data_IF_980188517341
#
_entry.id   IF_980188517341
#
_cell.length_a   1.000
_cell.length_b   1.000
_cell.length_c   1.000
_cell.angle_alpha   90.00
_cell.angle_beta   90.00
_cell.angle_gamma   90.00
#
_symmetry.space_group_name_H-M   'P 1'
#
loop_
_entity.id
_entity.type
_entity.pdbx_description
1 polymer ?
#
# COMPACT_ATOMS: atom_id res chain seq x y z
N UNK A 1 8.23 15.58 -3.65
CA UNK A 1 8.68 14.61 -2.46
C UNK A 1 8.30 15.14 -0.91
N UNK A 2 7.31 14.59 -0.26
CA UNK A 2 6.62 15.48 0.77
C UNK A 2 7.57 15.01 1.59
N UNK A 3 8.24 16.68 2.34
CA UNK A 3 9.07 16.73 2.86
C UNK A 3 8.82 16.92 4.26
N UNK A 4 9.83 16.29 4.91
CA UNK A 4 9.96 15.79 5.87
C UNK A 4 11.27 16.63 6.62
N UNK A 5 10.29 18.26 6.49
CA UNK A 5 11.17 19.67 7.38
C UNK A 5 10.44 20.60 7.80
N UNK A 6 9.62 19.91 9.60
CA UNK A 6 9.14 20.98 10.01
C UNK A 6 9.82 20.78 11.53
N UNK A 7 10.58 21.67 12.06
CA UNK A 7 10.46 22.32 12.76
C UNK A 7 11.48 21.37 14.13
N UNK A 8 12.55 21.12 14.06
CA UNK A 8 13.05 20.18 15.23
C UNK A 8 12.14 19.61 16.40
N UNK A 9 11.46 18.81 16.22
CA UNK A 9 11.33 18.21 17.48
C UNK A 9 12.14 17.12 18.05
N UNK A 10 12.32 16.49 19.15
CA UNK A 10 13.28 15.46 18.93
C UNK A 10 12.11 13.88 19.22
N UNK A 11 11.77 13.64 17.80
CA UNK A 11 11.18 12.72 17.48
C UNK A 11 11.72 11.17 17.67
N UNK A 12 11.39 10.65 18.73
CA UNK A 12 12.08 8.95 18.85
C UNK A 12 11.92 8.58 17.92
N UNK A 13 13.03 7.42 17.34
CA UNK A 13 13.65 6.68 16.44
C UNK A 13 11.93 5.96 16.19
N UNK A 14 11.59 5.61 17.32
CA UNK A 14 10.18 5.04 17.35
C UNK A 14 9.31 5.53 16.38
N UNK A 15 9.17 6.90 16.58
CA UNK A 15 8.43 7.96 15.64
C UNK A 15 8.59 8.07 14.31
N UNK A 16 9.85 8.03 13.76
CA UNK A 16 10.44 8.31 12.67
C UNK A 16 9.87 6.78 12.20
N UNK A 17 10.51 5.80 12.86
CA UNK A 17 10.17 4.00 11.30
C UNK A 17 8.63 3.80 11.66
N UNK A 18 8.11 4.87 12.15
CA UNK A 18 6.53 4.74 12.27
C UNK A 18 5.94 3.16 13.31
N UNK A 19 5.42 3.68 14.47
CA UNK A 19 4.86 3.45 16.01
C UNK A 19 3.98 2.32 15.48
N UNK A 20 4.17 1.26 15.45
CA UNK A 20 2.98 -0.02 15.91
C UNK A 20 2.89 -0.79 14.06
N UNK A 21 3.41 -1.74 13.71
CA UNK A 21 2.80 -2.29 12.38
C UNK A 21 1.15 -2.86 12.41
N UNK A 22 0.70 -2.01 12.85
CA UNK A 22 -1.21 -2.88 12.78
C UNK A 22 -1.99 -1.17 12.55
N UNK A 23 -1.80 -0.24 12.24
CA UNK A 23 -2.66 0.98 12.16
C UNK A 23 -2.67 0.81 10.12
N UNK A 24 -1.64 1.01 9.76
CA UNK A 24 -2.05 1.35 8.15
C UNK A 24 -2.01 0.02 7.12
N UNK A 25 -2.97 -0.77 7.02
CA UNK A 25 -3.35 -1.25 5.48
C UNK A 25 -4.06 -2.22 5.88
N UNK A 26 -5.07 -3.24 6.32
CA UNK A 26 -5.18 -4.38 6.43
C UNK A 26 -4.67 -5.51 6.94
N UNK A 27 -5.44 -5.82 7.80
CA UNK A 27 -5.26 -6.67 8.79
C UNK A 27 -6.16 -8.21 7.86
N UNK A 28 -5.21 -9.41 7.55
CA UNK A 28 -6.04 -10.77 7.58
C UNK A 28 -5.75 -11.09 5.98
N UNK A 29 -5.37 -10.51 5.11
CA UNK A 29 -5.60 -11.08 3.77
C UNK A 29 -4.45 -11.00 2.98
N UNK A 30 -3.18 -12.34 3.15
CA UNK A 30 -2.59 -12.33 1.82
C UNK A 30 -2.54 -11.73 1.08
N UNK A 31 -1.13 -10.70 1.10
CA UNK A 31 -0.78 -9.82 -0.13
C UNK A 31 -0.47 -10.20 -1.69
N UNK A 32 -0.46 -11.51 -1.46
CA UNK A 32 0.01 -12.36 -2.71
C UNK A 32 -1.45 -12.69 -2.85
N UNK A 33 -2.71 -12.71 -2.60
CA UNK A 33 -3.84 -13.27 -2.80
C UNK A 33 -4.64 -11.55 -3.38
N UNK A 34 -4.29 -10.74 -2.98
CA UNK A 34 -5.00 -9.46 -2.83
C UNK A 34 -4.03 -9.23 -4.75
N UNK A 35 -3.09 -9.47 -4.58
CA UNK A 35 -2.24 -9.33 -6.27
C UNK A 35 -2.93 -9.98 -7.22
N UNK A 36 -3.07 -11.04 -6.80
CA UNK A 36 -3.79 -12.26 -7.83
C UNK A 36 -5.49 -11.62 -8.34
N UNK A 37 -6.35 -11.48 -7.67
CA UNK A 37 -7.22 -10.64 -7.72
C UNK A 37 -7.09 -9.68 -8.72
N UNK A 38 -6.35 -8.73 -8.10
CA UNK A 38 -6.16 -7.02 -9.14
C UNK A 38 -5.46 -7.83 -10.29
N UNK A 39 -4.94 -8.85 -10.47
CA UNK A 39 -4.09 -8.96 -11.88
C UNK A 39 -5.30 -9.68 -12.46
N UNK A 40 -5.95 -10.48 -11.90
CA UNK A 40 -7.54 -10.93 -12.40
C UNK A 40 -8.21 -10.36 -13.40
N UNK A 41 -8.60 -8.65 -12.50
CA UNK A 41 -9.67 -7.99 -12.72
C UNK A 41 -8.80 -6.84 -13.74
N UNK A 42 -7.56 -7.09 -14.17
CA UNK A 42 -6.82 -6.14 -15.67
C UNK A 42 -6.85 -6.64 -16.48
N UNK A 43 -6.79 -8.17 -16.61
CA UNK A 43 -6.34 -8.77 -17.49
C UNK A 43 -7.93 -9.33 -17.71
N UNK A 44 -9.15 -9.66 -17.29
CA UNK A 44 -10.57 -9.65 -18.05
C UNK A 44 -10.78 -8.24 -18.51
N UNK A 45 -10.49 -6.60 -18.32
CA UNK A 45 -10.69 -5.78 -18.77
C UNK A 45 -9.80 -5.92 -20.02
N UNK A 46 -8.11 -6.31 -20.19
CA UNK A 46 -7.88 -5.80 -21.50
C UNK A 46 -8.43 -7.14 -22.46
N UNK A 47 -8.72 -8.33 -22.22
CA UNK A 47 -9.17 -9.08 -22.76
C UNK A 47 -10.39 -8.91 -23.72
N UNK A 48 -11.39 -8.22 -22.57
CA UNK A 48 -12.77 -8.09 -23.37
C UNK A 48 -12.63 -6.38 -24.21
N UNK A 49 -11.58 -5.84 -23.89
CA UNK A 49 -11.01 -5.03 -24.61
C UNK A 49 -10.72 -4.94 -26.24
N UNK A 50 -10.03 -6.23 -26.08
CA UNK A 50 -9.20 -6.57 -27.16
C UNK A 50 -10.01 -7.72 -28.29
N UNK A 51 -11.53 -8.10 -28.10
CA UNK A 51 -12.58 -8.54 -28.50
C UNK A 51 -13.83 -7.91 -28.72
N UNK A 52 -13.26 -6.97 -28.77
CA UNK A 52 -14.35 -5.86 -29.25
C UNK A 52 -13.97 -4.88 -30.62
#
# INVERSE_FOLDING_TARGET
MLGVGGTRSRLSRQALRGTGGNARGGGGLDPMAQKRELLRKLKERRTASHEA
#
